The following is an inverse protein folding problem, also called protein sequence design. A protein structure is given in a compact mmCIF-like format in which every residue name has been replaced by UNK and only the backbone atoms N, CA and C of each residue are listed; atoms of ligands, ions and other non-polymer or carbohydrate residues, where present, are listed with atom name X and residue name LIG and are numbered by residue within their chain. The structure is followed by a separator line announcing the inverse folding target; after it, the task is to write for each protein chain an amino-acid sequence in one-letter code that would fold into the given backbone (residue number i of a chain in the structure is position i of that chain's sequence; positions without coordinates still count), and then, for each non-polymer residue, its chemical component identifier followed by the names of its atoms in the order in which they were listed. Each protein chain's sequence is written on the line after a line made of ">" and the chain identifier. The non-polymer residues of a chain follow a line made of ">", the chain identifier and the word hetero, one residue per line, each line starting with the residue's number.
data_IF_467845542808
#
_entry.id   IF_467845542808
#
_cell.length_a   1.000
_cell.length_b   1.000
_cell.length_c   1.000
_cell.angle_alpha   90.00
_cell.angle_beta   90.00
_cell.angle_gamma   90.00
#
_symmetry.space_group_name_H-M   'P 1'
#
loop_
_entity.id
_entity.type
_entity.pdbx_description
1 polymer ?
#
# COMPACT_ATOMS: atom_id res chain seq x y z
N UNK A 1 18.05 -18.32 13.72
CA UNK A 1 17.45 -18.80 12.66
C UNK A 1 15.93 -19.32 12.17
N UNK A 2 15.51 -20.20 13.32
CA UNK A 2 14.39 -21.21 12.89
C UNK A 2 12.96 -19.71 13.27
N UNK A 3 12.78 -19.13 13.46
CA UNK A 3 11.86 -18.23 13.52
C UNK A 3 11.59 -17.65 12.57
N UNK A 4 12.71 -16.96 11.59
CA UNK A 4 12.07 -16.66 11.13
C UNK A 4 12.19 -17.33 9.31
N UNK A 5 11.57 -18.39 9.27
CA UNK A 5 11.44 -19.37 8.19
C UNK A 5 10.24 -19.74 8.75
N UNK A 6 9.65 -19.51 10.11
CA UNK A 6 8.45 -20.25 10.26
C UNK A 6 7.41 -18.96 9.86
N UNK A 7 7.78 -17.46 9.81
CA UNK A 7 7.44 -16.49 9.32
C UNK A 7 6.68 -16.56 7.98
N UNK A 8 7.17 -17.37 7.28
CA UNK A 8 7.19 -16.67 5.82
C UNK A 8 6.35 -17.91 5.33
N UNK A 9 5.99 -19.42 6.12
CA UNK A 9 5.17 -20.48 5.66
C UNK A 9 3.56 -20.03 6.11
N UNK A 10 2.93 -19.60 6.84
CA UNK A 10 1.50 -18.88 7.48
C UNK A 10 0.85 -18.17 6.16
N UNK A 11 1.42 -17.10 5.74
CA UNK A 11 0.73 -16.25 4.60
C UNK A 11 1.15 -17.11 3.53
N UNK A 12 2.00 -17.80 2.72
CA UNK A 12 2.38 -18.53 1.87
C UNK A 12 1.57 -19.97 2.28
N UNK A 13 1.19 -20.60 2.85
CA UNK A 13 0.07 -21.63 3.25
C UNK A 13 -1.22 -21.85 2.94
N UNK A 14 -1.80 -20.61 3.16
CA UNK A 14 -3.09 -19.85 2.68
C UNK A 14 -3.22 -19.86 1.23
N UNK A 15 -2.33 -19.34 0.94
CA UNK A 15 -2.20 -19.26 -0.91
C UNK A 15 -2.84 -21.10 -1.75
N UNK A 16 -2.81 -21.87 -0.72
CA UNK A 16 -2.73 -23.86 -0.96
C UNK A 16 -4.02 -24.02 -0.35
N UNK A 17 -4.47 -23.21 0.92
CA UNK A 17 -5.42 -24.16 1.98
C UNK A 17 -6.33 -22.99 2.14
N UNK A 18 -7.43 -23.35 1.07
CA UNK A 18 -8.42 -22.05 1.44
C UNK A 18 -9.83 -23.01 2.26
N UNK A 19 -9.14 -22.47 3.83
CA UNK A 19 -9.88 -22.36 5.41
C UNK A 19 -10.77 -21.21 4.97
N UNK A 20 -12.22 -21.29 5.01
CA UNK A 20 -12.86 -20.29 5.09
C UNK A 20 -12.90 -19.43 5.97
N UNK A 21 -12.30 -19.77 7.10
CA UNK A 21 -12.39 -19.17 8.62
C UNK A 21 -10.92 -18.05 8.51
N UNK A 22 -9.74 -18.26 7.89
CA UNK A 22 -8.76 -17.39 7.90
C UNK A 22 -8.95 -16.17 6.78
N UNK A 23 -7.82 -15.28 6.96
CA UNK A 23 -8.27 -14.05 6.51
C UNK A 23 -7.20 -14.78 4.94
N UNK A 24 -7.81 -14.58 3.56
CA UNK A 24 -7.07 -14.57 2.64
C UNK A 24 -5.82 -13.86 2.04
N UNK A 25 -5.24 -14.16 1.48
CA UNK A 25 -4.12 -12.88 0.54
C UNK A 25 -4.65 -11.76 0.13
N UNK A 26 -6.00 -11.82 -0.86
CA UNK A 26 -7.07 -10.64 -0.91
C UNK A 26 -7.23 -9.91 -0.12
N UNK A 27 -7.61 -10.79 1.03
CA UNK A 27 -8.13 -9.88 2.23
C UNK A 27 -7.50 -8.33 3.02
N UNK A 28 -6.00 -9.61 2.95
CA UNK A 28 -4.59 -8.83 3.88
C UNK A 28 -4.41 -7.48 2.21
N UNK A 29 -4.02 -7.68 1.21
CA UNK A 29 -4.02 -6.65 0.32
C UNK A 29 -4.92 -5.44 -0.22
N UNK A 30 -6.04 -6.01 0.09
CA UNK A 30 -7.42 -5.21 0.44
C UNK A 30 -7.04 -4.15 1.15
N UNK A 31 -7.04 -4.70 2.41
CA UNK A 31 -6.60 -3.79 3.31
C UNK A 31 -5.51 -3.24 3.71
N UNK A 32 -4.24 -3.69 2.97
CA UNK A 32 -3.09 -2.64 2.59
C UNK A 32 -3.09 -1.68 2.07
N UNK A 33 -3.80 -1.34 1.10
CA UNK A 33 -4.34 -0.51 0.07
C UNK A 33 -5.43 0.17 0.61
N UNK A 34 -6.38 0.09 1.33
CA UNK A 34 -6.83 1.07 2.50
C UNK A 34 -6.40 1.94 3.36
N UNK A 35 -5.10 1.03 3.96
CA UNK A 35 -4.15 1.71 4.69
C UNK A 35 -3.81 2.90 3.64
N UNK A 36 -3.61 2.31 2.84
CA UNK A 36 -2.38 3.73 1.46
C UNK A 36 -3.20 4.89 1.20
N UNK A 37 -4.42 4.17 1.54
CA UNK A 37 -5.84 5.54 1.08
C UNK A 37 -6.12 6.24 2.11
N UNK A 38 -5.53 5.65 2.99
CA UNK A 38 -6.17 6.57 4.38
C UNK A 38 -4.45 7.61 4.98
N UNK A 39 -3.31 6.82 4.60
CA UNK A 39 -2.18 7.45 4.71
C UNK A 39 -2.74 8.77 4.03
N UNK A 40 -2.92 8.45 2.66
CA UNK A 40 -2.79 9.68 1.62
C UNK A 40 -4.09 11.00 2.27
N UNK A 41 -5.15 10.21 2.68
CA UNK A 41 -5.99 11.28 2.51
C UNK A 41 -6.11 12.64 4.07
N UNK A 42 -4.91 11.61 5.29
CA UNK A 42 -4.82 12.16 6.50
C UNK A 42 -3.18 12.48 6.02
N UNK A 43 -2.61 13.04 4.63
CA UNK A 43 -1.18 13.59 4.02
C UNK A 43 -0.04 12.41 5.27
N UNK A 44 -0.18 11.90 6.01
CA UNK A 44 0.68 10.84 6.66
C UNK A 44 1.72 10.50 6.13
N UNK A 45 2.92 10.96 6.80
CA UNK A 45 4.28 10.35 5.91
C UNK A 45 4.21 8.43 6.05
N UNK A 46 5.03 8.29 5.17
CA UNK A 46 4.96 6.51 4.55
C UNK A 46 5.31 5.64 5.86
N UNK A 47 6.42 5.83 6.80
CA UNK A 47 6.58 5.94 8.14
C UNK A 47 5.76 4.92 8.30
N UNK A 48 4.00 5.72 8.64
CA UNK A 48 2.62 5.13 9.26
C UNK A 48 2.51 4.12 8.87
N UNK A 49 2.38 4.14 7.44
CA UNK A 49 1.86 3.40 6.35
C UNK A 49 3.19 1.62 6.76
N UNK A 50 4.28 1.75 6.55
CA UNK A 50 5.05 0.75 6.99
C UNK A 50 4.86 0.14 8.54
N UNK A 51 5.05 1.04 9.37
CA UNK A 51 4.54 0.79 10.62
C UNK A 51 3.08 0.12 10.81
N UNK A 52 2.12 0.41 10.19
CA UNK A 52 1.16 0.06 10.07
C UNK A 52 0.45 -1.17 9.61
N UNK A 53 1.28 -1.36 8.61
CA UNK A 53 0.98 -2.97 7.46
C UNK A 53 2.02 -3.97 8.39
N UNK A 54 3.40 -3.58 9.21
CA UNK A 54 4.58 -4.68 9.92
C UNK A 54 3.35 -4.54 11.06
N UNK A 55 2.66 -4.37 11.69
CA UNK A 55 1.36 -4.63 12.84
C UNK A 55 0.59 -5.34 12.49
N UNK A 56 0.09 -5.55 10.90
CA UNK A 56 -1.22 -6.35 10.50
C UNK A 56 -0.30 -7.91 10.41
N UNK A 57 0.79 -7.55 9.17
CA UNK A 57 1.32 -8.96 8.80
C UNK A 57 2.23 -9.96 10.62
N UNK A 58 2.60 -9.01 11.18
CA UNK A 58 2.90 -9.42 12.44
C UNK A 58 1.80 -10.14 13.21
N UNK A 59 0.45 -9.35 13.34
CA UNK A 59 -0.47 -9.82 13.86
C UNK A 59 -1.16 -11.28 13.42
N UNK A 60 -1.48 -11.46 12.55
CA UNK A 60 -1.73 -12.69 11.37
C UNK A 60 -0.41 -13.70 11.59
N UNK A 61 0.44 -12.98 11.50
CA UNK A 61 1.42 -13.89 11.46
C UNK A 61 1.68 -14.85 13.20
N UNK A 62 0.70 -14.23 14.23
CA UNK A 62 0.56 -15.06 15.80
C UNK A 62 -0.57 -15.29 15.98
N UNK A 63 -1.78 -14.42 15.62
CA UNK A 63 -3.16 -14.50 16.00
C UNK A 63 -3.89 -15.13 14.71
N UNK A 64 -4.79 -16.05 14.82
CA UNK A 64 -5.95 -16.59 14.30
C UNK A 64 -6.80 -15.74 13.67
N UNK A 65 -7.47 -14.67 12.88
CA UNK A 65 -8.32 -14.03 12.99
C UNK A 65 -9.15 -14.37 11.73
N UNK A 66 -10.40 -14.03 11.95
CA UNK A 66 -11.41 -14.11 11.41
C UNK A 66 -11.58 -13.03 10.13
N UNK A 67 -11.83 -13.33 9.13
CA UNK A 67 -12.12 -12.50 7.79
C UNK A 67 -13.22 -11.49 8.45
N UNK A 68 -14.04 -11.54 8.99
CA UNK A 68 -15.28 -10.36 8.91
C UNK A 68 -14.15 -9.05 10.26
N UNK A 69 -13.06 -9.62 10.65
CA UNK A 69 -12.16 -8.82 11.44
C UNK A 69 -11.37 -7.95 10.97
N UNK A 70 -10.92 -8.51 9.62
CA UNK A 70 -9.58 -7.68 9.23
C UNK A 70 -10.04 -5.89 8.73
N UNK A 71 -10.74 -5.32 8.55
CA UNK A 71 -11.21 -4.07 8.57
C UNK A 71 -10.57 -3.22 9.98
N UNK A 72 -11.47 -3.87 10.71
CA UNK A 72 -11.05 -3.22 12.20
C UNK A 72 -9.75 -3.74 12.72
N UNK A 73 -8.97 -4.09 12.22
CA UNK A 73 -8.00 -4.87 13.02
C UNK A 73 -6.55 -4.04 11.97
N UNK A 74 -7.06 -3.76 11.24
CA UNK A 74 -5.43 -3.20 9.57
C UNK A 74 -6.15 -1.57 10.19
N UNK A 75 -7.11 -0.68 10.45
CA UNK A 75 -7.86 0.15 10.84
C UNK A 75 -6.69 1.14 12.32
N UNK A 76 -7.04 -0.13 12.85
CA UNK A 76 -6.54 -0.38 14.47
C UNK A 76 -4.67 -0.79 14.73
N UNK A 77 -4.65 -1.36 13.40
CA UNK A 77 -3.08 -1.07 14.13
C UNK A 77 -2.37 -0.07 13.17
N UNK A 78 -3.53 0.95 12.20
CA UNK A 78 -3.29 2.15 11.99
C UNK A 78 -2.68 3.56 12.70
N UNK A 79 -3.66 3.19 13.30
CA UNK A 79 -4.28 4.17 14.53
C UNK A 79 -2.99 3.85 15.84
N UNK A 80 -2.99 2.72 15.81
CA UNK A 80 -1.92 2.67 16.50
C UNK A 80 -0.31 2.69 16.53
N UNK A 81 -0.21 2.53 14.56
CA UNK A 81 1.07 3.48 14.34
C UNK A 81 1.10 4.86 14.28
N UNK A 82 0.02 5.63 14.12
CA UNK A 82 0.36 6.83 14.21
C UNK A 82 0.40 7.72 15.62
N UNK A 83 -0.13 6.29 16.45
CA UNK A 83 0.42 6.98 18.33
C UNK A 83 1.64 6.26 18.62
N UNK A 84 2.18 5.20 18.11
CA UNK A 84 3.57 4.75 18.13
C UNK A 84 4.88 5.37 17.63
N UNK A 85 4.15 6.20 16.49
CA UNK A 85 5.48 7.15 15.92
C UNK A 85 5.49 8.70 16.37
N UNK A 86 4.27 8.94 17.22
CA UNK A 86 3.89 10.06 17.88
C UNK A 86 3.69 11.10 16.89
N UNK A 87 2.64 11.13 15.71
CA UNK A 87 2.24 11.60 14.73
C UNK A 87 0.79 12.68 15.71
N UNK A 88 0.44 13.66 15.03
CA UNK A 88 -0.84 14.02 15.29
C UNK A 88 -1.80 12.96 15.73
N UNK A 89 -2.92 12.93 16.80
CA UNK A 89 -3.31 11.81 16.66
C UNK A 89 -4.82 11.96 16.01
N UNK A 90 -5.12 11.02 15.37
CA UNK A 90 -6.55 10.85 14.39
C UNK A 90 -7.71 10.92 15.88
N UNK A 91 -8.72 11.62 15.71
CA UNK A 91 -9.97 10.90 16.62
C UNK A 91 -10.41 9.64 15.58
N UNK A 92 -10.54 9.07 16.58
CA UNK A 92 -11.00 7.15 16.63
C UNK A 92 -12.02 7.36 15.60
N UNK A 93 -13.01 8.29 15.70
CA UNK A 93 -14.49 8.53 15.00
C UNK A 93 -14.13 8.84 13.89
N UNK A 94 -13.45 9.92 13.84
CA UNK A 94 -12.94 10.18 12.00
C UNK A 94 -12.45 9.13 11.68
N UNK A 95 -11.60 8.46 12.47
CA UNK A 95 -10.70 7.04 11.62
C UNK A 95 -11.86 6.32 11.22
N UNK A 96 -13.08 5.82 12.22
CA UNK A 96 -13.94 5.12 11.53
C UNK A 96 -14.52 5.48 10.43
N UNK A 97 -14.98 6.48 10.78
CA UNK A 97 -16.07 7.09 9.79
C UNK A 97 -15.23 6.87 8.08
N UNK A 98 -14.08 7.28 8.24
CA UNK A 98 -13.96 7.75 6.85
C UNK A 98 -13.22 6.45 6.33
N UNK A 99 -12.57 5.40 7.20
CA UNK A 99 -12.01 4.00 6.47
C UNK A 99 -13.19 3.31 6.12
N UNK A 100 -14.78 3.86 6.97
CA UNK A 100 -15.60 2.50 6.59
C UNK A 100 -15.69 1.13 7.14
N UNK A 101 -14.45 1.05 7.93
CA UNK A 101 -14.12 -0.20 8.58
C UNK A 101 -15.24 -1.22 9.55
N UNK A 102 -16.48 -0.59 9.45
CA UNK A 102 -17.98 -1.28 10.03
C UNK A 102 -17.92 -1.80 11.32
N UNK A 103 -16.81 -1.09 12.24
CA UNK A 103 -16.54 -1.03 13.59
C UNK A 103 -17.00 0.34 14.45
N UNK A 104 -17.15 0.52 15.33
CA UNK A 104 -17.03 1.59 16.42
C UNK A 104 -15.96 2.15 16.52
N UNK A 105 -15.99 3.37 17.37
CA UNK A 105 -14.62 4.15 17.84
C UNK A 105 -14.13 3.16 18.83
N UNK A 106 -14.54 2.68 20.15
CA UNK A 106 -14.66 1.95 21.08
C UNK A 106 -14.01 0.42 20.49
N UNK A 107 -14.11 0.02 19.26
CA UNK A 107 -13.78 -0.87 19.08
C UNK A 107 -12.31 -1.16 18.55
N UNK A 108 -12.10 -0.39 17.72
CA UNK A 108 -11.04 0.47 17.22
C UNK A 108 -9.94 0.18 18.32
N UNK A 109 -10.43 1.22 19.51
CA UNK A 109 -9.31 1.80 20.36
C UNK A 109 -9.04 0.08 21.19
N UNK A 110 -9.66 -0.53 21.37
CA UNK A 110 -9.75 -1.89 22.04
C UNK A 110 -8.99 -2.96 21.05
N UNK A 111 -8.96 -2.54 19.56
CA UNK A 111 -8.55 -3.68 19.16
C UNK A 111 -6.58 -2.68 18.86
N UNK A 112 -6.74 -1.97 19.09
CA UNK A 112 -5.31 -1.22 18.63
C UNK A 112 -5.04 -1.57 19.92
N UNK A 113 -5.61 -1.69 21.50
CA UNK A 113 -5.18 -2.45 22.70
C UNK A 113 -4.50 -3.46 22.33
N UNK A 114 -5.40 -4.54 22.01
CA UNK A 114 -5.19 -6.02 21.85
C UNK A 114 -3.95 -6.23 20.71
N UNK A 115 -3.72 -4.90 19.84
CA UNK A 115 -2.53 -5.57 19.26
C UNK A 115 -1.50 -5.13 19.40
N UNK A 116 -1.27 -4.28 20.41
CA UNK A 116 -0.16 -3.45 21.18
C UNK A 116 0.63 -4.58 21.96
N UNK A 117 -0.48 -5.31 22.63
CA UNK A 117 -0.11 -5.90 23.94
C UNK A 117 0.58 -7.42 23.46
N UNK A 118 -0.42 -8.13 22.38
CA UNK A 118 0.05 -9.57 22.07
C UNK A 118 1.20 -8.99 20.82
N UNK A 119 1.73 -8.15 20.61
CA UNK A 119 2.84 -8.08 19.72
C UNK A 119 3.96 -6.82 20.40
N UNK A 120 3.77 -6.61 21.73
CA UNK A 120 4.64 -5.89 22.68
C UNK A 120 5.59 -4.86 22.03
N UNK A 121 4.57 -3.67 21.41
CA UNK A 121 4.60 -2.37 21.02
C UNK A 121 5.12 -1.39 21.58
N UNK A 122 6.29 -1.02 21.45
CA UNK A 122 7.07 0.03 22.38
C UNK A 122 6.88 1.15 21.59
N UNK A 123 5.57 2.36 22.64
CA UNK A 123 5.13 3.50 21.62
C UNK A 123 7.25 4.45 22.10
N UNK A 124 6.98 5.11 20.96
CA UNK A 124 7.89 5.98 20.64
C UNK A 124 9.49 5.58 19.73
N UNK A 125 8.77 4.51 19.62
CA UNK A 125 9.72 3.47 18.78
C UNK A 125 9.59 3.06 17.72
N UNK A 126 10.29 3.74 16.17
CA UNK A 126 9.89 3.05 14.98
C UNK A 126 10.70 1.41 14.47
N UNK A 127 9.38 0.66 14.38
CA UNK A 127 9.94 -0.68 13.79
C UNK A 127 10.72 -0.29 12.30
N UNK A 128 12.17 -1.43 12.50
CA UNK A 128 12.85 -1.54 11.00
C UNK A 128 12.17 -1.94 10.03
N UNK A 129 11.61 -1.26 8.76
CA UNK A 129 10.81 -1.31 7.99
C UNK A 129 11.98 -1.81 6.58
N UNK A 130 11.15 -1.99 5.43
CA UNK A 130 11.72 -1.86 4.14
C UNK A 130 12.14 -0.55 3.60
N UNK A 131 11.11 0.36 4.16
CA UNK A 131 11.65 1.81 4.23
C UNK A 131 13.01 2.26 4.93
N UNK A 132 13.06 1.50 6.04
CA UNK A 132 14.48 2.42 6.63
C UNK A 132 15.53 1.57 5.75
N UNK A 133 15.45 0.53 5.27
CA UNK A 133 17.13 -0.07 4.77
C UNK A 133 16.60 0.57 3.32
N UNK A 134 15.63 1.36 2.26
CA UNK A 134 15.31 1.96 1.54
C UNK A 134 16.39 3.29 1.78
N UNK A 135 16.21 4.15 2.42
CA UNK A 135 16.90 5.19 3.10
C UNK A 135 18.21 5.13 3.51
N UNK A 136 18.63 3.85 3.58
CA UNK A 136 20.09 3.61 4.30
C UNK A 136 21.34 3.39 2.56
N UNK A 137 20.02 2.60 2.08
CA UNK A 137 20.87 2.16 0.22
C UNK A 137 20.78 3.09 -0.18
N UNK A 138 19.73 4.39 -0.69
CA UNK A 138 19.54 5.34 -0.89
C UNK A 138 20.77 6.33 -0.58
N UNK A 139 20.68 6.80 0.67
CA UNK A 139 22.20 7.42 1.41
C UNK A 139 23.95 6.78 0.50
N UNK A 140 23.42 5.66 0.72
CA UNK A 140 24.89 4.93 0.47
C UNK A 140 25.32 4.90 -0.95
N UNK A 141 24.24 4.49 -2.12
CA UNK A 141 24.83 4.71 -3.22
C UNK A 141 24.48 6.46 -3.62
N UNK A 142 24.40 7.32 -3.02
CA UNK A 142 24.19 8.93 -3.34
C UNK A 142 25.88 9.10 -2.76
N UNK A 143 26.35 8.76 -1.66
CA UNK A 143 27.51 8.84 -1.25
C UNK A 143 28.74 8.12 -2.20
N UNK A 144 28.43 6.89 -2.63
CA UNK A 144 29.41 6.48 -4.02
C UNK A 144 29.11 7.29 -4.95
N UNK A 145 28.28 7.35 -5.22
CA UNK A 145 28.70 8.33 -6.93
C UNK A 145 29.06 9.58 -6.40
N UNK A 146 29.22 10.44 -5.21
CA UNK A 146 30.05 11.41 -4.74
C UNK A 146 31.40 11.23 -4.51
N UNK A 147 32.27 9.84 -4.05
CA UNK A 147 33.38 9.29 -3.98
C UNK A 147 33.68 9.26 -5.57
N UNK A 148 33.02 8.51 -6.09
CA UNK A 148 33.73 7.69 -7.40
C UNK A 148 33.78 9.15 -8.69
N UNK A 149 33.08 10.58 -8.21
CA UNK A 149 33.47 11.55 -9.47
C UNK A 149 32.64 11.75 -10.48
N UNK A 150 33.01 12.91 -11.22
CA UNK A 150 32.28 13.14 -12.41
C UNK A 150 30.81 13.41 -12.52
N UNK A 151 30.33 13.24 -13.48
CA UNK A 151 28.91 13.61 -13.51
C UNK A 151 27.34 12.73 -12.73
N UNK A 152 28.24 11.78 -12.36
CA UNK A 152 27.29 10.20 -11.55
C UNK A 152 26.43 11.33 -10.65
N UNK A 153 27.29 12.38 -9.81
CA UNK A 153 26.33 12.56 -8.38
C UNK A 153 25.09 13.56 -9.13
N UNK A 154 25.47 14.63 -10.22
CA UNK A 154 24.19 14.99 -11.24
C UNK A 154 23.45 14.17 -11.73
N UNK A 155 24.32 12.81 -12.38
CA UNK A 155 22.93 11.49 -12.63
C UNK A 155 21.91 11.20 -11.42
N UNK A 156 22.45 11.17 -10.30
CA UNK A 156 22.04 10.39 -9.08
C UNK A 156 20.92 11.46 -8.74
N UNK A 157 21.30 12.44 -8.36
CA UNK A 157 20.34 13.34 -7.72
C UNK A 157 19.20 13.74 -8.51
N UNK A 158 19.13 13.60 -10.01
CA UNK A 158 18.32 14.34 -11.07
C UNK A 158 17.78 13.10 -11.13
N UNK A 159 17.50 11.70 -11.27
CA UNK A 159 16.82 10.61 -11.90
C UNK A 159 16.30 10.13 -10.60
N UNK A 160 17.51 9.79 -9.37
CA UNK A 160 16.75 8.87 -8.31
C UNK A 160 16.47 9.50 -7.32
N UNK A 161 15.12 10.05 -7.12
CA UNK A 161 14.51 10.55 -6.11
C UNK A 161 13.61 10.04 -4.89
N UNK A 162 14.15 10.16 -3.53
CA UNK A 162 14.04 9.49 -2.45
C UNK A 162 12.12 9.45 -2.73
N UNK A 163 11.45 10.75 -2.98
CA UNK A 163 10.03 10.46 -2.79
C UNK A 163 9.53 8.98 -3.91
N UNK A 164 10.04 9.13 -4.98
CA UNK A 164 9.12 8.42 -5.73
C UNK A 164 9.65 6.76 -5.47
N UNK A 165 11.18 6.65 -4.75
CA UNK A 165 11.53 5.09 -4.59
C UNK A 165 10.15 5.16 -2.92
N UNK A 166 10.02 5.81 -2.28
CA UNK A 166 9.22 5.49 -1.54
C UNK A 166 7.68 5.05 -1.62
N UNK A 167 7.21 5.86 -2.99
CA UNK A 167 6.06 5.43 -3.34
C UNK A 167 5.54 4.39 -3.52
N UNK A 168 6.62 3.78 -4.62
CA UNK A 168 6.95 2.58 -5.14
C UNK A 168 6.97 1.90 -4.53
N UNK A 169 7.49 1.90 -3.25
CA UNK A 169 8.25 0.76 -2.34
C UNK A 169 6.59 0.68 -1.17
N UNK A 170 5.95 1.58 -1.20
CA UNK A 170 4.30 1.78 -0.57
C UNK A 170 3.29 0.70 -2.13
N UNK A 171 3.68 1.00 -3.12
CA UNK A 171 2.98 -0.18 -3.84
C UNK A 171 3.09 -1.69 -3.93
N UNK A 172 4.97 -1.94 -3.42
CA UNK A 172 5.24 -2.75 -3.60
C UNK A 172 4.77 -3.25 -1.71
N UNK A 173 4.58 -3.18 -0.89
CA UNK A 173 4.18 -3.07 0.68
C UNK A 173 2.71 -3.40 0.45
N UNK A 174 1.82 -3.49 -0.54
CA UNK A 174 0.33 -3.52 -0.65
C UNK A 174 0.06 -4.97 -0.99
N UNK A 175 1.31 -5.61 -2.08
CA UNK A 175 0.78 -6.85 -2.35
C UNK A 175 1.65 -8.29 -2.09
N UNK A 176 0.64 -8.80 -1.30
CA UNK A 176 1.22 -10.56 -0.48
C UNK A 176 2.59 -11.20 -0.97
N UNK A 177 2.72 -10.85 -2.24
CA UNK A 177 3.88 -12.11 -3.12
C UNK A 177 5.54 -11.00 -2.27
N UNK A 178 5.34 -10.06 -1.95
CA UNK A 178 6.52 -9.23 -1.82
C UNK A 178 6.71 -9.37 -0.25
N UNK A 179 6.14 -10.38 0.60
CA UNK A 179 6.21 -10.32 2.23
C UNK A 179 7.01 -11.85 1.89
N UNK A 180 7.08 -12.45 1.09
CA UNK A 180 8.30 -13.59 1.19
C UNK A 180 8.78 -13.02 1.24
N UNK A 181 9.86 -11.94 0.78
CA UNK A 181 10.98 -10.94 0.25
C UNK A 181 11.55 -10.42 1.70
N UNK A 182 12.59 -10.59 1.89
CA UNK A 182 13.40 -9.85 3.47
C UNK A 182 13.16 -8.27 3.08
N UNK A 183 13.10 -7.54 4.27
CA UNK A 183 13.00 -6.09 3.71
C UNK A 183 13.67 -5.13 3.12
N UNK A 184 15.23 -5.83 3.62
CA UNK A 184 16.26 -4.93 3.32
C UNK A 184 16.54 -5.61 1.84
N UNK A 185 16.53 -6.50 1.39
CA UNK A 185 16.47 -7.29 0.23
C UNK A 185 15.55 -6.53 -1.21
N UNK A 186 14.18 -6.17 -0.22
CA UNK A 186 12.64 -5.38 -1.06
C UNK A 186 13.32 -4.20 -1.21
N UNK A 187 13.90 -3.58 -0.15
CA UNK A 187 14.51 -2.23 -0.64
C UNK A 187 15.83 -2.04 -1.87
N UNK A 188 16.96 -3.06 -1.41
CA UNK A 188 17.53 -3.41 -2.55
C UNK A 188 17.42 -3.64 -3.74
N UNK A 189 16.47 -4.88 -3.95
CA UNK A 189 15.58 -4.64 -5.18
C UNK A 189 14.91 -3.52 -6.24
N UNK A 190 14.13 -2.89 -5.24
CA UNK A 190 13.95 -1.96 -5.88
C UNK A 190 14.79 -0.62 -6.48
N UNK A 191 15.95 -0.25 -5.35
CA UNK A 191 16.88 0.70 -5.70
C UNK A 191 17.49 -0.02 -6.98
N UNK A 192 17.78 -1.42 -6.89
CA UNK A 192 18.38 -1.67 -8.42
C UNK A 192 17.68 -1.44 -9.74
N UNK A 193 16.30 -2.12 -9.61
CA UNK A 193 15.41 -1.81 -10.62
C UNK A 193 15.56 -0.61 -10.93
N UNK A 194 15.26 0.03 -10.31
CA UNK A 194 15.08 2.30 -10.67
C UNK A 194 16.33 2.33 -11.34
N UNK A 195 17.72 2.15 -10.89
CA UNK A 195 18.59 2.84 -11.36
C UNK A 195 18.61 1.80 -13.05
N UNK A 196 18.66 0.70 -12.91
CA UNK A 196 19.13 -0.05 -13.77
C UNK A 196 18.01 0.40 -15.31
N UNK A 197 16.79 0.95 -14.86
CA UNK A 197 15.80 1.55 -15.93
C UNK A 197 16.83 3.12 -16.20
N UNK A 198 17.16 4.21 -15.45
CA UNK A 198 17.58 5.06 -15.93
C UNK A 198 18.43 5.30 -16.38
N UNK A 199 19.78 4.07 -16.18
CA UNK A 199 20.71 4.22 -16.80
C UNK A 199 20.02 3.36 -18.02
N UNK A 200 19.62 2.62 -18.46
CA UNK A 200 19.25 2.22 -19.87
C UNK A 200 18.48 2.62 -20.70
N UNK A 201 17.60 4.06 -20.08
CA UNK A 201 16.81 5.09 -20.71
C UNK A 201 18.15 6.23 -20.90
N UNK A 202 18.64 6.82 -20.17
CA UNK A 202 20.13 8.08 -20.23
C UNK A 202 21.23 7.18 -21.53
N UNK A 203 21.22 6.09 -21.86
CA UNK A 203 22.59 5.27 -22.55
C UNK A 203 21.81 4.59 -23.06
N UNK A 204 21.13 4.31 -24.73
CA UNK A 204 21.15 3.11 -25.11
C UNK A 204 22.02 3.23 -25.93
N UNK A 205 22.69 2.24 -25.67
CA UNK A 205 23.78 1.72 -26.22
C UNK A 205 24.73 2.20 -28.00
N UNK A 206 25.28 3.21 -26.93
CA UNK A 206 26.45 3.44 -27.68
C UNK A 206 27.54 4.23 -26.97
N UNK A 207 28.54 3.97 -27.97
CA UNK A 207 30.38 3.55 -27.26
C UNK A 207 30.37 5.02 -26.39
N UNK A 208 31.28 4.06 -25.14
CA UNK A 208 32.49 4.72 -25.20
C UNK A 208 32.77 5.82 -24.06
N UNK A 209 31.69 6.47 -23.14
CA UNK A 209 31.84 7.47 -22.23
C UNK A 209 31.71 7.80 -20.86
N UNK A 210 31.22 6.34 -20.55
CA UNK A 210 30.85 5.98 -18.82
C UNK A 210 31.73 5.66 -18.10
N UNK A 211 33.09 5.64 -18.24
CA UNK A 211 33.95 4.47 -17.08
C UNK A 211 33.70 4.22 -16.11
N UNK A 212 33.15 5.96 -15.30
CA UNK A 212 32.32 5.34 -13.80
C UNK A 212 31.42 5.15 -13.98
N UNK A 213 30.42 4.51 -14.64
CA UNK A 213 28.95 4.00 -14.63
C UNK A 213 29.07 2.57 -14.69
N UNK A 214 30.05 2.23 -14.98
CA UNK A 214 30.55 0.97 -15.39
C UNK A 214 31.11 0.41 -14.07
N UNK A 215 31.62 0.90 -13.34
CA UNK A 215 31.79 0.97 -12.07
C UNK A 215 30.54 0.51 -11.25
N UNK A 216 29.44 1.82 -11.37
CA UNK A 216 28.30 1.47 -10.32
C UNK A 216 27.23 0.72 -11.35
N UNK A 217 27.27 0.03 -12.47
CA UNK A 217 26.92 -1.11 -12.81
C UNK A 217 27.51 -2.53 -12.53
N UNK A 218 29.14 -2.63 -12.43
CA UNK A 218 29.59 -3.72 -11.88
C UNK A 218 29.20 -4.57 -10.09
N UNK A 219 29.06 -2.75 -9.41
CA UNK A 219 29.00 -3.03 -7.90
C UNK A 219 27.32 -3.28 -7.99
N UNK A 220 26.28 -2.71 -8.48
CA UNK A 220 25.10 -2.91 -8.44
C UNK A 220 24.96 -4.46 -9.05
N UNK A 221 25.69 -5.18 -9.67
CA UNK A 221 25.39 -6.51 -10.49
C UNK A 221 26.06 -6.98 -9.54
N UNK A 222 27.07 -6.72 -8.81
CA UNK A 222 27.77 -7.85 -7.39
C UNK A 222 26.87 -7.95 -6.32
N UNK A 223 26.30 -6.84 -6.12
CA UNK A 223 24.92 -6.56 -5.11
C UNK A 223 23.80 -7.36 -5.30
N UNK A 224 23.26 -7.50 -6.48
CA UNK A 224 22.21 -8.26 -7.42
C UNK A 224 22.67 -9.90 -7.28
N UNK A 225 23.98 -9.95 -7.04
CA UNK A 225 24.68 -11.58 -7.72
C UNK A 225 24.81 -12.20 -5.80
N UNK A 226 25.33 -11.78 -5.04
CA UNK A 226 25.41 -11.42 -3.44
C UNK A 226 23.81 -11.81 -2.92
N UNK A 227 22.89 -10.98 -3.11
CA UNK A 227 21.40 -10.91 -2.77
C UNK A 227 20.65 -11.99 -3.42
N UNK A 228 21.07 -12.19 -4.74
CA UNK A 228 19.95 -13.23 -5.28
C UNK A 228 18.93 -12.76 -5.78
N UNK A 229 18.80 -11.78 -6.11
CA UNK A 229 18.36 -10.58 -6.90
C UNK A 229 17.16 -11.24 -7.70
N UNK A 230 18.03 -11.79 -8.75
CA UNK A 230 17.25 -12.28 -9.98
C UNK A 230 16.32 -12.83 -9.87
N UNK A 231 16.33 -14.18 -8.60
CA UNK A 231 15.07 -14.90 -8.01
C UNK A 231 13.88 -14.24 -7.63
N UNK A 232 14.12 -13.06 -7.13
CA UNK A 232 13.43 -11.93 -6.39
C UNK A 232 12.34 -10.69 -6.96
N UNK A 233 13.34 -10.52 -8.04
CA UNK A 233 12.68 -9.26 -8.99
C UNK A 233 11.23 -9.91 -9.57
N UNK A 234 10.79 -10.87 -9.75
CA UNK A 234 9.86 -11.10 -10.37
C UNK A 234 8.53 -11.18 -9.32
N UNK A 235 8.74 -11.30 -7.71
CA UNK A 235 7.97 -10.28 -7.26
C UNK A 235 7.81 -8.89 -7.11
N UNK A 236 8.23 -8.33 -7.42
CA UNK A 236 8.32 -6.49 -7.92
C UNK A 236 7.82 -6.06 -8.91
N UNK A 237 8.50 -7.27 -9.75
CA UNK A 237 7.55 -6.81 -11.44
C UNK A 237 6.74 -6.20 -11.41
N UNK A 238 5.47 -7.98 -11.47
CA UNK A 238 4.44 -7.36 -11.93
C UNK A 238 3.13 -6.39 -11.17
N UNK A 239 3.63 -6.27 -9.54
CA UNK A 239 2.94 -4.94 -8.59
C UNK A 239 3.43 -3.77 -9.63
N UNK A 240 4.78 -3.51 -10.02
CA UNK A 240 5.30 -2.00 -10.60
C UNK A 240 4.83 -2.05 -11.83
N UNK A 241 4.53 -3.13 -12.83
CA UNK A 241 3.94 -3.16 -13.93
C UNK A 241 2.83 -2.55 -13.92
N UNK A 242 2.21 -3.05 -13.50
CA UNK A 242 0.41 -3.00 -12.64
C UNK A 242 0.71 -1.36 -12.65
N UNK A 243 1.15 -1.02 -11.76
CA UNK A 243 0.91 0.26 -11.19
C UNK A 243 1.77 1.19 -12.30
N UNK A 244 2.47 0.74 -12.99
CA UNK A 244 3.11 2.04 -14.11
C UNK A 244 2.09 1.79 -15.09
N UNK A 245 1.75 0.88 -15.50
CA UNK A 245 0.41 1.21 -16.64
C UNK A 245 -0.97 1.83 -16.04
N UNK A 246 -0.66 2.07 -14.83
CA UNK A 246 -2.07 2.66 -14.45
C UNK A 246 -3.26 1.88 -14.71
N UNK A 247 -2.92 0.56 -14.60
CA UNK A 247 -4.40 -0.47 -14.87
C UNK A 247 -5.40 -0.08 -14.00
N UNK A 248 -6.57 -0.30 -13.75
CA UNK A 248 -7.27 -0.48 -12.77
C UNK A 248 -7.02 -1.36 -11.80
N UNK A 249 -6.61 -0.11 -10.54
CA UNK A 249 -6.23 -0.68 -8.94
C UNK A 249 -7.42 -2.14 -8.79
N UNK A 250 -7.55 -3.07 -8.38
CA UNK A 250 -7.84 -4.39 -8.00
C UNK A 250 -8.85 -3.73 -6.75
N UNK A 251 -8.21 -3.14 -6.22
CA UNK A 251 -9.11 -2.60 -5.03
C UNK A 251 -9.51 -1.13 -4.72
N UNK A 252 -10.45 -0.86 -4.38
CA UNK A 252 -11.61 0.27 -4.29
C UNK A 252 -11.92 0.49 -3.21
N UNK A 253 -11.42 1.57 -2.29
CA UNK A 253 -12.01 2.29 -1.03
C UNK A 253 -13.14 2.90 -1.92
N UNK A 254 -14.65 2.56 -2.23
CA UNK A 254 -16.06 2.97 -2.25
C UNK A 254 -16.21 3.75 -0.87
N UNK A 255 -15.92 5.23 -1.31
CA UNK A 255 -16.44 6.23 -0.20
C UNK A 255 -18.20 6.68 -0.21
N UNK A 256 -18.74 5.76 0.45
CA UNK A 256 -20.19 5.87 0.91
C UNK A 256 -20.39 7.11 1.62
N UNK A 257 -20.82 8.36 1.28
CA UNK A 257 -21.42 9.26 1.78
C UNK A 257 -22.53 9.23 2.48
N UNK A 258 -22.73 8.83 3.93
CA UNK A 258 -24.07 8.76 4.59
C UNK A 258 -24.88 10.33 4.23
N UNK A 259 -25.88 10.50 4.40
CA UNK A 259 -26.39 12.19 4.70
C UNK A 259 -27.43 11.68 5.83
N UNK A 260 -26.94 12.70 6.70
CA UNK A 260 -28.17 12.91 7.71
C UNK A 260 -29.57 12.78 7.49
N UNK A 261 -30.49 12.03 8.36
CA UNK A 261 -31.91 12.30 7.94
C UNK A 261 -32.65 13.60 7.83
N UNK A 262 -31.74 14.55 8.20
CA UNK A 262 -32.39 15.71 8.21
C UNK A 262 -31.79 16.40 6.57
N UNK A 263 -30.71 15.93 6.05
CA UNK A 263 -29.89 16.29 5.21
C UNK A 263 -30.61 16.28 4.09
N UNK A 264 -30.76 14.57 4.00
CA UNK A 264 -31.68 13.87 3.09
C UNK A 264 -32.78 14.25 2.34
N UNK A 265 -33.71 14.59 3.34
CA UNK A 265 -35.00 15.28 3.49
C UNK A 265 -35.00 16.52 2.64
N UNK A 266 -34.21 17.28 2.98
CA UNK A 266 -33.07 19.03 1.84
C UNK A 266 -33.16 18.10 0.66
N UNK A 267 -32.28 17.51 0.46
CA UNK A 267 -31.82 16.78 -0.78
C UNK A 267 -32.72 16.87 -1.34
N UNK A 268 -32.84 18.10 -3.03
CA UNK A 268 -34.08 17.40 -3.71
C UNK A 268 -33.19 15.83 -4.49
N UNK A 269 -34.46 15.17 -5.29
CA UNK A 269 -33.99 14.01 -5.63
C UNK A 269 -32.80 14.27 -6.95
N UNK A 270 -31.69 14.08 -7.02
CA UNK A 270 -30.69 14.26 -8.04
C UNK A 270 -31.45 13.48 -9.59
N UNK A 271 -31.85 12.25 -9.35
CA UNK A 271 -33.10 11.65 -10.03
C UNK A 271 -33.72 12.35 -11.70
N UNK A 272 -33.76 13.73 -11.04
CA UNK A 272 -34.92 14.77 -12.07
C UNK A 272 -33.63 15.79 -12.44
N UNK A 273 -32.30 15.82 -12.10
CA UNK A 273 -31.75 16.90 -13.03
C UNK A 273 -31.26 16.67 -14.24
N UNK A 274 -31.69 16.93 -15.08
CA UNK A 274 -31.26 17.16 -16.60
C UNK A 274 -30.16 18.30 -16.37
N UNK A 275 -28.72 18.18 -16.27
CA UNK A 275 -27.56 18.64 -16.25
C UNK A 275 -27.22 19.89 -18.17
N UNK A 276 -28.40 20.25 -18.29
CA UNK A 276 -27.55 21.39 -19.83
C UNK A 276 -26.43 21.45 -19.96
N UNK A 277 -25.48 21.78 -18.72
CA UNK A 277 -23.89 21.80 -18.99
C UNK A 277 -23.64 20.53 -19.67
N UNK A 278 -22.70 21.22 -20.91
CA UNK A 278 -21.80 20.48 -21.86
C UNK A 278 -21.15 19.24 -21.15
N UNK A 279 -21.16 18.01 -21.20
CA UNK A 279 -19.80 17.21 -21.76
C UNK A 279 -18.62 17.48 -21.36
N UNK A 280 -18.04 17.94 -20.30
CA UNK A 280 -16.49 18.13 -21.03
C UNK A 280 -15.80 17.13 -21.04
N UNK A 281 -15.08 16.84 -22.17
CA UNK A 281 -14.58 16.21 -22.99
C UNK A 281 -13.15 15.55 -22.32
N UNK A 282 -13.44 14.49 -20.95
CA UNK A 282 -12.03 14.37 -20.54
C UNK A 282 -10.87 13.83 -21.50
N UNK A 283 -10.37 14.65 -22.10
CA UNK A 283 -9.33 14.16 -23.31
C UNK A 283 -8.37 12.35 -23.58
N UNK A 284 -9.24 12.04 -23.80
CA UNK A 284 -8.54 10.17 -23.58
C UNK A 284 -9.62 9.61 -25.01
N UNK A 285 -8.88 9.24 -25.56
CA UNK A 285 -9.11 8.93 -26.92
C UNK A 285 -10.30 7.44 -27.07
N UNK A 286 -11.20 7.81 -27.17
CA UNK A 286 -12.51 6.82 -26.65
C UNK A 286 -12.20 5.61 -28.06
N UNK A 287 -12.16 4.45 -26.96
CA UNK A 287 -12.76 3.21 -27.23
C UNK A 287 -14.43 3.19 -27.40
N UNK A 288 -14.77 3.27 -28.62
CA UNK A 288 -16.18 2.87 -28.46
C UNK A 288 -16.82 1.97 -28.12
N UNK A 289 -17.90 2.69 -27.64
CA UNK A 289 -19.64 2.25 -26.82
C UNK A 289 -19.92 0.76 -25.88
N UNK A 290 -19.85 1.32 -25.06
CA UNK A 290 -21.19 0.49 -24.14
C UNK A 290 -21.63 1.51 -23.69
N UNK A 291 -22.86 2.04 -23.82
CA UNK A 291 -23.93 2.90 -23.60
C UNK A 291 -23.88 3.10 -21.71
N UNK A 292 -23.40 4.20 -21.21
CA UNK A 292 -23.14 4.45 -20.04
C UNK A 292 -24.84 5.00 -19.65
N UNK A 293 -25.55 4.25 -19.49
CA UNK A 293 -26.52 4.84 -18.76
C UNK A 293 -25.97 5.06 -17.46
N UNK A 294 -26.17 6.40 -16.95
CA UNK A 294 -26.03 7.04 -15.79
C UNK A 294 -26.52 5.92 -14.27
N UNK A 295 -25.79 5.31 -14.04
CA UNK A 295 -26.68 3.85 -13.00
C UNK A 295 -26.46 4.29 -12.12
N UNK A 296 -27.92 4.01 -11.62
CA UNK A 296 -28.18 4.56 -10.08
C UNK A 296 -27.20 3.46 -9.05
N UNK A 297 -27.23 4.26 -7.85
CA UNK A 297 -26.02 3.19 -7.10
C UNK A 297 -27.26 2.36 -6.65
N UNK A 298 -27.32 0.72 -7.72
CA UNK A 298 -27.76 0.13 -7.34
C UNK A 298 -26.51 -1.01 -7.18
N UNK A 299 -27.22 -1.60 -5.38
CA UNK A 299 -26.09 -2.37 -4.96
C UNK A 299 -25.81 -3.71 -5.94
N UNK A 300 -24.68 -4.23 -6.43
CA UNK A 300 -24.37 -5.20 -7.09
C UNK A 300 -23.85 -6.00 -6.13
N UNK A 301 -24.78 -6.67 -5.52
CA UNK A 301 -24.36 -7.78 -4.59
C UNK A 301 -23.86 -8.64 -5.50
N UNK A 302 -22.25 -8.38 -6.12
CA UNK A 302 -21.46 -9.55 -6.62
C UNK A 302 -19.63 -9.40 -5.70
N UNK A 303 -19.73 -10.71 -5.62
CA UNK A 303 -18.45 -10.81 -4.62
C UNK A 303 -17.81 -9.85 -4.05
N UNK A 304 -17.65 -9.14 -2.74
CA UNK A 304 -17.39 -8.70 -1.84
C UNK A 304 -15.97 -9.38 -1.38
N UNK A 305 -15.12 -9.23 -1.91
CA UNK A 305 -13.61 -9.55 -0.83
C UNK A 305 -13.38 -8.56 0.07
N UNK A 306 -14.04 -8.07 0.96
CA UNK A 306 -13.95 -6.74 2.09
C UNK A 306 -15.17 -7.59 2.70
N UNK A 307 -15.41 -7.67 4.40
CA UNK A 307 -16.52 -8.00 4.83
C UNK A 307 -17.57 -6.54 5.25
N UNK A 308 -18.17 -5.73 4.12
CA UNK A 308 -18.67 -4.80 4.35
C UNK A 308 -19.88 -5.38 4.87
N UNK A 309 -20.39 -4.58 6.78
CA UNK A 309 -22.01 -5.08 7.14
C UNK A 309 -22.86 -4.60 6.76
N UNK A 310 -23.58 -5.62 6.80
CA UNK A 310 -25.07 -5.71 5.77
C UNK A 310 -25.60 -4.11 5.89
N UNK A 311 -25.94 -3.02 5.23
CA UNK A 311 -26.96 -2.13 5.35
C UNK A 311 -28.08 -2.54 6.49
N UNK A 312 -27.34 -2.28 7.74
CA UNK A 312 -28.80 -2.67 8.94
C UNK A 312 -29.77 -1.09 8.57
N UNK A 313 -31.03 -1.54 8.06
CA UNK A 313 -31.99 -0.56 8.06
C UNK A 313 -32.70 -0.11 9.47
N UNK A 314 -32.26 1.09 9.64
CA UNK A 314 -32.82 2.01 11.53
C UNK A 314 -34.39 2.04 10.80
N UNK A 315 -34.97 0.99 11.49
CA UNK A 315 -36.55 0.93 11.15
C UNK A 315 -36.64 1.56 12.80
N UNK A 316 -36.64 2.81 12.75
CA UNK A 316 -37.41 4.07 13.29
C UNK A 316 -38.96 3.58 14.02
N UNK A 317 -39.31 2.35 15.27
CA UNK A 317 -39.86 2.18 15.54
C UNK A 317 -40.75 3.76 15.72
N UNK A 318 -42.12 3.82 15.41
CA UNK A 318 -43.08 4.61 16.08
C UNK A 318 -43.83 4.31 17.17
#
# INVERSE_FOLDING_TARGET
>A
MNLMRSRKNIMLNSIYQKNPEEVTAGGRDGSAYVLRCLKMWYELPSDVLFAAINLVDRFLGKMSVKPKHMACMSVASFHLAIKQLDYKPIPSEDLVTISQCGCTSGDLERMAGVIANKLGVQMGHAPITSLSFLRIYYGLFRNMTKELGGNLLDFYEKFIKLEELEVRLEVLLCDVQTTAVTSSTLALVLICLHLDFHIKESYPFKEAEGVELKHLFEYILYLQQLSRIHKRIQHCIRPLSHYNGQNKQPYKQRLVWKLSSRTLRILRPTNRFSTDLTTIEEGYPKKEDALRSRSESVSSEEEEDWPTSPIIPIFEQC
#
